data_IF_208315686612
#
_entry.id   IF_208315686612
#
_cell.length_a   1.000
_cell.length_b   1.000
_cell.length_c   1.000
_cell.angle_alpha   90.00
_cell.angle_beta   90.00
_cell.angle_gamma   90.00
#
_symmetry.space_group_name_H-M   'P 1'
#
loop_
_entity.id
_entity.type
_entity.pdbx_description
1 polymer ?
#
# COMPACT_ATOMS: atom_id res chain seq x y z
N UNK A 1 -0.98 23.95 6.08
CA UNK A 1 -0.12 22.95 5.96
C UNK A 1 -0.83 21.19 6.57
N UNK A 2 -1.88 21.43 7.52
CA UNK A 2 -2.19 20.14 7.69
C UNK A 2 -2.81 19.41 6.58
N UNK A 3 -3.62 20.41 5.84
CA UNK A 3 -4.66 19.70 4.28
C UNK A 3 -3.20 19.12 3.51
N UNK A 4 -2.08 19.52 2.88
CA UNK A 4 -0.98 18.76 2.52
C UNK A 4 -0.57 17.46 3.12
N UNK A 5 -0.40 17.16 4.27
CA UNK A 5 -0.27 16.28 5.01
C UNK A 5 -1.33 15.11 4.78
N UNK A 6 -2.29 15.22 4.67
CA UNK A 6 -3.71 14.59 4.52
C UNK A 6 -3.86 13.59 3.01
N UNK A 7 -3.19 14.82 2.10
CA UNK A 7 -2.85 14.06 0.83
C UNK A 7 -1.67 12.87 0.49
N UNK A 8 -0.89 13.47 1.37
CA UNK A 8 0.80 12.49 1.46
C UNK A 8 0.32 11.24 1.81
N UNK A 9 -0.74 11.49 3.02
CA UNK A 9 -0.61 10.10 4.04
C UNK A 9 -1.66 9.28 3.30
N UNK A 10 -3.01 9.62 2.08
CA UNK A 10 -3.32 8.91 0.95
C UNK A 10 -2.80 8.27 0.09
N UNK A 11 -1.97 9.03 -0.50
CA UNK A 11 -1.02 8.77 -1.53
C UNK A 11 -0.09 7.94 -1.50
N UNK A 12 0.48 7.46 0.18
CA UNK A 12 1.56 6.63 0.53
C UNK A 12 0.91 5.38 0.74
N UNK A 13 -0.38 5.49 1.36
CA UNK A 13 -1.50 4.13 1.46
C UNK A 13 -1.67 3.57 0.27
N UNK A 14 -1.97 4.38 -0.81
CA UNK A 14 -2.10 4.12 -2.72
C UNK A 14 -0.87 3.21 -2.86
N UNK A 15 0.18 3.91 -3.22
CA UNK A 15 1.48 3.23 -3.86
C UNK A 15 1.50 2.37 -2.96
N UNK A 16 1.63 2.04 -1.63
CA UNK A 16 1.81 0.50 -0.72
C UNK A 16 1.05 -0.54 -0.98
N UNK A 17 -0.49 -0.20 -1.44
CA UNK A 17 -1.62 -1.10 -2.35
C UNK A 17 -0.93 -1.40 -3.37
N UNK A 18 -0.39 -0.57 -4.10
CA UNK A 18 0.25 -0.58 -5.47
C UNK A 18 1.40 -1.33 -5.76
N UNK A 19 2.45 -1.07 -4.55
CA UNK A 19 3.52 -2.21 -4.02
C UNK A 19 2.98 -3.45 -4.46
N UNK A 20 2.31 -3.50 -3.27
CA UNK A 20 2.26 -4.98 -3.39
C UNK A 20 1.31 -5.97 -4.41
N UNK A 21 0.45 -5.21 -5.45
CA UNK A 21 -0.43 -5.44 -6.85
C UNK A 21 0.64 -5.92 -7.46
N UNK A 22 2.11 -4.83 -7.43
CA UNK A 22 2.79 -5.22 -8.66
C UNK A 22 3.87 -6.20 -8.31
N UNK A 23 4.06 -6.33 -6.88
CA UNK A 23 5.00 -7.84 -6.63
C UNK A 23 4.64 -9.03 -6.99
N UNK A 24 3.16 -8.96 -6.92
CA UNK A 24 2.29 -10.32 -7.46
C UNK A 24 2.48 -10.33 -8.72
N UNK A 25 1.86 -9.47 -9.72
CA UNK A 25 1.70 -9.44 -10.58
C UNK A 25 3.34 -10.04 -11.64
N UNK A 26 4.70 -9.32 -10.92
CA UNK A 26 5.71 -9.62 -10.86
C UNK A 26 6.17 -11.40 -11.00
N UNK A 27 5.73 -11.75 -9.73
CA UNK A 27 5.92 -13.15 -9.80
C UNK A 27 5.22 -13.74 -10.83
N UNK A 28 3.63 -13.73 -10.85
CA UNK A 28 3.50 -14.71 -11.96
C UNK A 28 3.66 -14.28 -13.06
N UNK A 29 4.57 -12.77 -13.52
CA UNK A 29 5.11 -12.90 -15.03
C UNK A 29 6.24 -14.03 -14.96
N UNK A 30 6.83 -14.30 -13.62
CA UNK A 30 8.20 -15.24 -13.87
C UNK A 30 7.66 -16.28 -13.72
N UNK A 31 7.10 -17.15 -13.24
CA UNK A 31 6.32 -18.38 -13.25
C UNK A 31 6.02 -18.62 -14.71
N UNK A 32 5.35 -17.62 -15.58
CA UNK A 32 5.28 -17.56 -16.88
C UNK A 32 6.68 -17.89 -17.65
N UNK A 33 7.80 -17.04 -17.08
CA UNK A 33 8.82 -17.30 -17.97
C UNK A 33 9.61 -18.90 -18.03
N UNK A 34 8.97 -19.71 -16.86
CA UNK A 34 9.70 -21.34 -17.39
C UNK A 34 9.59 -21.91 -17.66
N UNK A 35 8.42 -21.39 -19.20
CA UNK A 35 8.35 -22.10 -20.45
C UNK A 35 8.71 -21.31 -21.45
N UNK A 36 9.86 -21.18 -21.96
CA UNK A 36 11.27 -20.78 -22.63
C UNK A 36 11.14 -22.09 -23.96
N UNK A 37 10.51 -22.07 -24.97
CA UNK A 37 10.27 -22.55 -26.26
C UNK A 37 12.22 -22.50 -26.88
N UNK A 38 12.62 -21.99 -26.53
CA UNK A 38 14.28 -21.67 -27.26
C UNK A 38 15.13 -22.57 -26.42
N UNK A 39 14.82 -23.13 -25.08
CA UNK A 39 15.76 -23.99 -24.12
C UNK A 39 15.27 -24.75 -24.18
N UNK A 40 16.12 -25.90 -23.95
CA UNK A 40 16.10 -27.64 -24.15
C UNK A 40 17.10 -28.17 -23.01
N UNK A 41 17.03 -29.58 -22.46
CA UNK A 41 17.55 -29.86 -21.46
C UNK A 41 18.16 -29.27 -20.24
N UNK A 42 19.43 -29.29 -19.82
CA UNK A 42 19.78 -28.50 -18.91
C UNK A 42 19.69 -27.07 -18.62
N UNK A 43 20.08 -26.15 -20.16
CA UNK A 43 19.68 -25.00 -20.31
C UNK A 43 18.18 -24.50 -19.82
N UNK A 44 17.44 -25.44 -20.33
CA UNK A 44 15.76 -25.28 -20.19
C UNK A 44 15.53 -25.35 -18.00
N UNK A 45 16.28 -26.12 -17.80
CA UNK A 45 15.97 -26.85 -16.28
C UNK A 45 16.91 -25.49 -15.14
N UNK A 46 18.15 -25.08 -15.68
CA UNK A 46 18.46 -23.69 -14.93
C UNK A 46 18.04 -22.68 -15.20
N UNK A 47 17.12 -22.74 -16.59
CA UNK A 47 16.32 -21.12 -16.71
C UNK A 47 14.89 -21.25 -15.94
N UNK A 48 14.28 -22.44 -15.58
CA UNK A 48 13.00 -22.65 -14.82
C UNK A 48 13.21 -22.30 -13.80
N UNK A 49 14.71 -22.73 -13.17
CA UNK A 49 14.73 -22.97 -11.35
C UNK A 49 15.08 -21.48 -11.33
N UNK A 50 15.77 -20.81 -11.77
CA UNK A 50 16.19 -19.10 -12.01
C UNK A 50 14.82 -18.44 -11.59
N UNK A 51 13.90 -18.88 -13.07
CA UNK A 51 12.99 -18.08 -13.09
C UNK A 51 11.45 -18.61 -11.72
N UNK A 52 11.95 -19.20 -10.98
CA UNK A 52 11.21 -20.06 -9.80
C UNK A 52 12.08 -18.93 -8.47
N UNK A 53 13.12 -19.25 -8.33
CA UNK A 53 13.95 -18.33 -7.50
C UNK A 53 13.43 -16.73 -7.69
N UNK A 54 13.16 -16.17 -9.34
CA UNK A 54 12.64 -14.62 -8.99
C UNK A 54 11.88 -14.65 -8.80
N UNK A 55 10.51 -15.21 -9.26
CA UNK A 55 9.00 -15.37 -8.54
C UNK A 55 9.04 -15.60 -6.79
N UNK A 56 9.32 -16.77 -6.43
CA UNK A 56 10.07 -16.76 -4.74
C UNK A 56 10.28 -15.63 -4.06
N UNK A 57 11.55 -14.38 -4.66
CA UNK A 57 12.22 -13.78 -3.77
C UNK A 57 10.94 -12.71 -4.18
N UNK A 58 10.04 -12.09 -5.12
CA UNK A 58 9.40 -11.28 -5.61
C UNK A 58 8.36 -11.47 -4.32
N UNK A 59 7.55 -12.94 -4.07
CA UNK A 59 6.41 -13.29 -2.92
C UNK A 59 7.20 -13.21 -1.34
N UNK A 60 8.85 -12.92 -1.33
CA UNK A 60 9.22 -12.49 0.37
C UNK A 60 9.01 -11.01 0.36
N UNK A 61 9.03 -10.50 -0.74
CA UNK A 61 8.92 -9.32 -0.65
C UNK A 61 7.64 -8.65 0.16
N UNK A 62 6.79 -9.18 -1.14
CA UNK A 62 5.56 -9.04 -0.79
C UNK A 62 5.11 -9.15 0.68
N UNK A 63 5.14 -10.87 1.12
CA UNK A 63 4.94 -10.91 2.27
C UNK A 63 5.19 -10.51 3.17
N UNK A 64 6.93 -9.66 3.12
CA UNK A 64 7.47 -8.56 4.70
C UNK A 64 6.79 -7.38 4.28
N UNK A 65 6.41 -7.16 3.21
CA UNK A 65 5.84 -5.97 3.01
C UNK A 65 3.87 -5.50 3.56
N UNK A 66 3.31 -7.24 3.34
CA UNK A 66 2.21 -7.03 3.61
C UNK A 66 1.87 -7.23 5.05
N UNK A 67 2.95 -7.99 5.84
CA UNK A 67 2.62 -8.14 7.19
C UNK A 67 3.09 -6.67 7.45
N UNK A 68 4.43 -5.77 7.64
CA UNK A 68 4.82 -4.20 7.95
C UNK A 68 2.98 -3.39 7.93
N UNK A 69 2.64 -4.11 6.56
CA UNK A 69 1.41 -2.67 6.20
C UNK A 69 -0.15 -3.18 7.13
N UNK A 70 0.12 -4.81 7.45
CA UNK A 70 -0.55 -5.38 8.33
C UNK A 70 -0.84 -4.74 9.84
N UNK A 71 0.20 -4.58 10.52
CA UNK A 71 0.30 -3.82 11.37
C UNK A 71 -1.08 -3.42 12.37
N UNK A 72 -1.70 -3.40 13.68
CA UNK A 72 -2.29 -2.36 14.52
C UNK A 72 -2.35 -1.12 13.87
N UNK A 73 -1.22 -0.58 14.02
CA UNK A 73 -0.55 0.53 14.00
C UNK A 73 -0.93 1.20 12.50
N UNK A 74 -1.11 0.89 11.53
CA UNK A 74 -1.07 0.95 9.96
C UNK A 74 -2.68 0.78 9.27
N UNK A 75 -3.28 -0.18 10.54
CA UNK A 75 -5.05 -0.03 10.69
C UNK A 75 -5.02 0.76 11.03
N UNK A 76 -4.63 1.50 12.63
CA UNK A 76 -5.03 2.76 12.76
C UNK A 76 -5.07 3.94 12.16
N UNK A 77 -3.93 3.81 11.65
CA UNK A 77 -3.45 5.11 10.46
C UNK A 77 -4.78 4.44 9.42
N UNK A 78 -5.12 3.69 8.55
CA UNK A 78 -6.21 3.80 7.17
C UNK A 78 -7.15 4.27 7.90
N UNK A 79 -7.60 4.26 9.36
CA UNK A 79 -9.12 4.20 9.70
C UNK A 79 -8.92 5.49 9.96
N UNK A 80 -8.05 6.43 10.32
CA UNK A 80 -7.85 7.82 10.96
C UNK A 80 -8.23 8.49 9.33
N UNK A 81 -9.66 9.05 9.53
CA UNK A 81 -10.78 10.05 8.95
C UNK A 81 -9.84 11.38 9.64
N UNK A 82 -9.07 12.18 9.48
CA UNK A 82 -8.91 13.28 9.13
C UNK A 82 -9.94 14.24 9.24
N UNK A 83 -10.79 14.59 10.29
CA UNK A 83 -12.24 14.91 10.40
C UNK A 83 -12.44 16.28 9.53
N UNK A 84 -13.40 16.61 8.65
CA UNK A 84 -13.83 17.54 8.66
C UNK A 84 -13.65 18.87 9.30
N UNK A 85 -12.67 19.43 8.83
CA UNK A 85 -12.29 20.99 9.80
C UNK A 85 -13.20 21.47 8.49
N UNK A 86 -14.67 21.29 9.08
CA UNK A 86 -15.70 22.38 8.92
C UNK A 86 -15.29 23.26 9.89
N UNK A 87 -14.70 24.36 9.52
CA UNK A 87 -14.19 25.30 10.38
C UNK A 87 -15.88 25.93 10.81
N UNK A 88 -16.85 25.76 10.51
CA UNK A 88 -17.94 25.89 10.76
C UNK A 88 -18.32 25.63 12.63
N UNK A 89 -17.99 24.51 13.22
CA UNK A 89 -18.09 24.07 14.48
C UNK A 89 -17.50 24.95 15.42
N UNK A 90 -16.19 25.48 14.95
CA UNK A 90 -15.08 25.83 15.63
C UNK A 90 -15.83 27.79 15.90
N UNK A 91 -16.35 28.19 14.25
CA UNK A 91 -17.01 29.45 14.14
C UNK A 91 -18.48 29.50 14.69
N UNK A 92 -18.79 27.92 15.65
CA UNK A 92 -19.79 28.56 16.68
C UNK A 92 -19.71 29.19 17.94
N UNK A 93 -20.38 30.74 17.89
CA UNK A 93 -19.96 31.52 18.96
C UNK A 93 -21.17 31.36 19.88
N UNK A 94 -20.74 30.90 21.10
CA UNK A 94 -22.04 30.43 22.05
C UNK A 94 -22.58 31.82 21.74
N UNK A 95 -23.99 32.34 21.38
CA UNK A 95 -24.87 33.56 21.61
C UNK A 95 -24.45 33.53 23.17
N UNK A 96 -24.12 34.92 23.43
CA UNK A 96 -24.08 34.92 25.11
C UNK A 96 -25.24 35.95 25.18
N UNK A 97 -26.08 35.03 25.60
CA UNK A 97 -27.23 35.78 26.58
C UNK A 97 -27.04 37.18 27.16
N UNK A 98 -27.53 38.16 26.52
CA UNK A 98 -27.35 39.58 27.13
C UNK A 98 -28.45 39.19 28.66
N UNK A 99 -27.39 39.77 29.64
CA UNK A 99 -27.50 39.33 30.72
C UNK A 99 -28.30 40.75 30.88
N UNK A 100 -29.74 40.69 30.97
CA UNK A 100 -30.45 41.70 31.62
C UNK A 100 -30.42 42.83 32.48
N UNK A 101 -30.32 43.92 32.59
CA UNK A 101 -30.71 45.16 33.13
C UNK A 101 -31.95 46.25 33.18
#
# INVERSE_FOLDING_TARGET
RVKRWREEVLLLQEEMRRCLVTLKWQAEKWEKRVDVDTFEGERWEGAAAYAYEQADVRLRIFARFEELWSSKVVESARKFQPGSLELEDLLRVPEMEGEEE
#
